data_IF_787247242393
#
_entry.id   IF_787247242393
#
_cell.length_a   1.000
_cell.length_b   1.000
_cell.length_c   1.000
_cell.angle_alpha   90.00
_cell.angle_beta   90.00
_cell.angle_gamma   90.00
#
_symmetry.space_group_name_H-M   'P 1'
#
loop_
_entity.id
_entity.type
_entity.pdbx_description
1 polymer ?
#
# COMPACT_ATOMS: atom_id res chain seq x y z
N UNK A 1 -7.43 2.06 -7.02
CA UNK A 1 -6.82 1.36 -5.17
C UNK A 1 -6.54 0.19 -5.65
N UNK A 2 -6.89 -0.86 -5.50
CA UNK A 2 -6.42 -2.61 -5.98
C UNK A 2 -5.59 -2.96 -6.99
N UNK A 3 -5.74 -2.13 -8.26
CA UNK A 3 -4.84 -2.29 -9.30
C UNK A 3 -3.41 -1.91 -8.78
N UNK A 4 -3.21 -0.90 -8.14
CA UNK A 4 -2.29 -0.39 -7.65
C UNK A 4 -1.28 -0.97 -7.30
N UNK A 5 -1.79 -1.73 -6.28
CA UNK A 5 -0.99 -2.63 -5.17
C UNK A 5 -0.42 -3.79 -6.29
N UNK A 6 -1.44 -4.32 -7.41
CA UNK A 6 -1.09 -5.57 -8.26
C UNK A 6 -0.16 -4.90 -9.29
N UNK A 7 0.20 -3.41 -9.21
CA UNK A 7 1.34 -3.00 -10.05
C UNK A 7 2.27 -2.72 -9.65
N UNK A 8 2.30 -2.45 -7.98
CA UNK A 8 3.72 -1.95 -7.26
C UNK A 8 4.72 -3.24 -7.25
N UNK A 9 5.78 -2.87 -6.82
CA UNK A 9 6.79 -3.76 -6.69
C UNK A 9 7.12 -3.57 -4.89
N UNK A 10 7.92 -4.30 -4.12
CA UNK A 10 8.18 -4.55 -3.23
C UNK A 10 9.24 -2.70 -2.72
N UNK A 11 9.84 -2.38 -4.00
CA UNK A 11 10.79 -1.01 -3.94
C UNK A 11 9.90 -0.15 -3.92
N UNK A 12 8.75 0.22 -4.34
CA UNK A 12 7.66 0.88 -4.42
C UNK A 12 6.94 1.42 -3.03
N UNK A 13 7.14 0.63 -2.09
CA UNK A 13 6.34 0.33 -1.01
C UNK A 13 6.78 1.44 0.51
N UNK A 14 6.78 3.10 0.60
CA UNK A 14 7.87 3.63 0.97
C UNK A 14 6.94 4.14 2.52
N UNK A 15 7.72 3.99 3.91
CA UNK A 15 7.37 4.74 4.71
C UNK A 15 7.15 6.25 4.72
N UNK A 16 6.40 7.17 5.28
CA UNK A 16 6.41 8.50 5.10
C UNK A 16 4.95 9.10 6.19
N UNK A 17 5.43 10.28 6.76
CA UNK A 17 4.10 10.81 7.83
C UNK A 17 3.42 11.74 7.01
N UNK A 18 3.82 11.60 5.43
CA UNK A 18 2.78 12.42 4.48
C UNK A 18 1.31 12.84 4.46
N UNK A 19 0.70 11.48 4.96
CA UNK A 19 -0.86 11.40 4.37
C UNK A 19 -1.65 11.52 6.09
N UNK A 20 -0.89 11.14 6.93
CA UNK A 20 -1.20 11.08 8.41
C UNK A 20 -0.58 11.92 9.45
N UNK A 21 0.18 12.44 9.38
CA UNK A 21 1.13 13.26 10.44
C UNK A 21 1.87 11.40 11.43
N UNK A 22 1.59 10.58 10.97
CA UNK A 22 1.99 9.25 11.25
C UNK A 22 2.63 8.56 10.22
N UNK A 23 3.79 7.54 10.72
CA UNK A 23 4.41 6.62 9.85
C UNK A 23 3.42 5.78 9.28
N UNK A 24 3.18 5.83 8.19
CA UNK A 24 2.81 4.95 7.24
C UNK A 24 3.45 4.29 6.03
N UNK A 25 2.87 2.81 5.73
CA UNK A 25 3.88 2.52 4.80
C UNK A 25 2.73 2.51 3.92
N UNK A 26 3.13 3.06 2.12
CA UNK A 26 2.18 3.19 1.11
C UNK A 26 3.21 2.94 -0.29
N UNK A 27 2.22 3.05 -1.14
CA UNK A 27 2.83 2.87 -2.58
C UNK A 27 3.63 4.41 -2.82
N UNK A 28 5.06 4.44 -3.27
CA UNK A 28 5.21 6.13 -3.57
C UNK A 28 4.18 6.23 -4.84
N UNK A 29 4.37 7.63 -4.45
CA UNK A 29 3.27 8.06 -5.63
C UNK A 29 3.53 9.94 -5.69
N UNK A 30 3.43 10.37 -6.84
CA UNK A 30 3.86 11.73 -7.04
C UNK A 30 3.50 12.73 -5.99
N UNK A 31 2.29 12.94 -5.06
CA UNK A 31 1.86 13.39 -4.06
C UNK A 31 3.07 13.19 -3.10
N UNK A 32 3.39 12.20 -2.55
CA UNK A 32 4.15 11.85 -1.93
C UNK A 32 5.90 12.29 -2.05
N UNK A 33 6.39 12.12 -3.39
CA UNK A 33 7.80 12.82 -3.39
C UNK A 33 7.58 13.83 -3.94
N UNK A 34 6.86 14.90 -4.03
CA UNK A 34 6.57 16.40 -4.25
C UNK A 34 6.49 17.09 -2.68
N UNK A 35 6.06 15.83 -1.56
CA UNK A 35 5.83 16.60 -0.19
C UNK A 35 7.36 16.29 0.45
N UNK A 36 7.88 15.30 0.07
CA UNK A 36 10.18 14.74 0.09
C UNK A 36 10.24 16.09 -0.18
N UNK A 37 10.18 16.96 -1.58
CA UNK A 37 11.21 17.40 -2.27
C UNK A 37 10.59 18.75 -1.59
N UNK A 38 9.57 19.30 -0.97
CA UNK A 38 9.46 20.30 -0.81
C UNK A 38 10.04 20.99 0.94
N UNK A 39 10.58 19.67 1.69
CA UNK A 39 11.32 20.13 2.45
C UNK A 39 10.08 20.28 3.70
N UNK A 40 9.14 20.23 3.49
CA UNK A 40 8.27 20.84 4.80
C UNK A 40 7.30 19.69 5.45
N UNK A 41 7.88 19.81 6.91
CA UNK A 41 6.98 18.63 7.88
C UNK A 41 5.96 18.60 7.21
N UNK A 42 5.92 17.11 7.98
CA UNK A 42 4.40 16.70 8.14
C UNK A 42 3.64 17.58 9.32
N UNK A 43 2.54 17.51 9.32
CA UNK A 43 1.63 18.06 10.67
C UNK A 43 1.36 16.69 11.16
N UNK A 44 1.40 17.20 12.64
CA UNK A 44 0.85 16.17 13.44
C UNK A 44 -0.19 15.41 13.42
N UNK A 45 -1.03 14.30 13.52
CA UNK A 45 -1.73 13.89 13.64
C UNK A 45 -2.74 14.12 14.04
N UNK A 46 -4.38 14.93 14.26
CA UNK A 46 -4.95 14.33 12.54
C UNK A 46 -5.22 15.51 11.68
N UNK A 47 -3.65 16.95 12.27
CA UNK A 47 -4.18 17.70 11.30
C UNK A 47 -3.22 17.39 9.75
N UNK A 48 -2.84 16.70 9.87
CA UNK A 48 -2.08 16.16 8.48
C UNK A 48 -3.40 15.64 7.66
N UNK A 49 -4.01 14.36 8.29
CA UNK A 49 -4.79 13.80 7.72
C UNK A 49 -6.16 14.69 6.85
N UNK A 50 -6.46 15.60 8.14
CA UNK A 50 -7.42 16.64 7.50
C UNK A 50 -7.61 17.06 6.53
N UNK A 51 -5.78 17.82 6.62
CA UNK A 51 -5.70 18.85 5.01
C UNK A 51 -5.97 17.97 4.00
N UNK A 52 -5.30 16.77 4.31
CA UNK A 52 -5.51 15.88 2.92
C UNK A 52 -6.50 14.87 2.50
N UNK A 53 -7.48 15.24 2.88
CA UNK A 53 -9.36 14.92 2.87
C UNK A 53 -9.84 15.53 1.58
N UNK A 54 -9.78 16.52 1.56
CA UNK A 54 -10.61 17.34 0.50
C UNK A 54 -9.75 16.87 -0.74
N UNK A 55 -8.28 16.53 -1.04
CA UNK A 55 -7.10 16.41 -2.27
C UNK A 55 -7.60 14.93 -2.26
N UNK A 56 -7.74 13.96 -0.98
CA UNK A 56 -8.05 12.95 -1.72
C UNK A 56 -9.33 12.83 -2.44
N UNK A 57 -10.44 13.12 -1.18
CA UNK A 57 -11.38 12.80 -2.51
C UNK A 57 -12.05 13.09 -3.62
N UNK A 58 -11.65 14.34 -4.11
CA UNK A 58 -11.11 15.08 -5.25
C UNK A 58 -10.22 14.12 -6.55
N UNK A 59 -9.50 13.51 -5.93
CA UNK A 59 -8.79 12.71 -6.75
C UNK A 59 -9.86 11.13 -6.74
N UNK A 60 -10.37 11.01 -5.61
CA UNK A 60 -10.83 9.67 -5.50
C UNK A 60 -11.66 10.09 -7.11
N UNK A 61 -12.79 11.26 -7.06
CA UNK A 61 -14.13 11.36 -7.85
C UNK A 61 -13.37 11.39 -8.74
N UNK A 62 -12.46 11.98 -9.21
CA UNK A 62 -12.10 12.03 -10.91
C UNK A 62 -11.11 10.52 -10.86
N UNK A 63 -11.31 9.83 -10.54
CA UNK A 63 -10.59 8.39 -10.79
C UNK A 63 -8.84 8.39 -10.82
N UNK A 64 -8.29 9.08 -10.23
CA UNK A 64 -7.42 9.57 -9.85
C UNK A 64 -6.66 8.64 -8.72
N UNK A 65 -6.57 7.48 -8.65
CA UNK A 65 -6.20 6.63 -7.66
C UNK A 65 -4.62 6.30 -7.51
N UNK A 66 -3.97 6.79 -8.79
CA UNK A 66 -2.47 6.61 -8.48
C UNK A 66 -2.05 7.90 -7.58
N UNK A 67 -2.64 9.02 -7.50
CA UNK A 67 -2.36 9.72 -6.22
C UNK A 67 -2.72 9.57 -5.46
N UNK A 68 -3.45 8.95 -5.03
CA UNK A 68 -4.41 8.66 -3.29
C UNK A 68 -3.22 7.89 -2.91
N UNK A 69 -3.44 7.91 -1.02
CA UNK A 69 -2.79 7.27 -0.36
C UNK A 69 -3.37 5.46 -0.60
N UNK A 70 -2.77 4.55 -0.69
CA UNK A 70 -2.76 3.00 -0.69
C UNK A 70 -1.41 2.38 0.30
N UNK A 71 -2.29 2.21 1.34
CA UNK A 71 -1.86 1.48 2.43
C UNK A 71 -1.08 -0.10 1.88
N UNK A 72 -0.14 -0.49 2.48
CA UNK A 72 0.43 -1.76 2.14
C UNK A 72 1.90 -2.54 2.20
N UNK A 73 1.77 -3.40 2.56
CA UNK A 73 3.51 -4.18 2.85
C UNK A 73 4.20 -4.31 1.67
N UNK A 74 5.53 -4.55 2.03
CA UNK A 74 6.38 -5.15 0.95
C UNK A 74 5.99 -6.14 0.31
N UNK A 75 5.38 -7.07 0.67
CA UNK A 75 4.61 -8.38 0.25
C UNK A 75 4.09 -7.76 -1.14
N UNK A 76 3.58 -6.99 -1.42
CA UNK A 76 2.79 -6.12 -2.49
C UNK A 76 3.73 -6.72 -3.87
N UNK A 77 4.66 -6.45 -3.73
CA UNK A 77 5.43 -6.97 -4.91
C UNK A 77 5.17 -8.54 -5.35
N UNK A 78 4.61 -9.57 -4.45
CA UNK A 78 4.29 -11.00 -4.79
C UNK A 78 2.76 -11.01 -5.24
N UNK A 79 1.75 -9.86 -5.20
CA UNK A 79 0.74 -10.23 -5.54
C UNK A 79 0.57 -9.88 -6.97
N UNK A 80 0.62 -10.76 -7.90
CA UNK A 80 0.18 -10.75 -9.14
C UNK A 80 -0.95 -10.72 -9.83
N UNK A 81 -2.05 -10.60 -8.97
CA UNK A 81 -3.39 -10.69 -9.47
C UNK A 81 -4.38 -10.31 -8.34
N UNK A 82 -6.01 -10.28 -8.68
CA UNK A 82 -6.88 -10.15 -8.14
C UNK A 82 -7.63 -11.26 -8.00
N UNK A 83 -7.98 -12.06 -6.69
CA UNK A 83 -8.79 -13.08 -6.49
C UNK A 83 -9.59 -13.01 -5.35
N UNK A 84 -10.53 -14.08 -5.61
CA UNK A 84 -11.45 -14.33 -3.93
C UNK A 84 -10.82 -14.19 -3.14
N UNK A 85 -11.33 -13.94 -1.45
CA UNK A 85 -10.73 -14.01 -0.83
C UNK A 85 -10.80 -15.20 -0.04
N UNK A 86 -11.74 -16.47 -0.67
CA UNK A 86 -11.75 -17.50 -0.09
C UNK A 86 -10.89 -18.06 -1.08
N UNK A 87 -10.52 -17.67 -2.23
CA UNK A 87 -9.41 -18.73 -2.68
C UNK A 87 -7.91 -18.72 -2.21
N UNK A 88 -7.39 -17.17 -2.08
CA UNK A 88 -6.44 -17.10 -0.99
C UNK A 88 -6.10 -17.88 -0.57
N UNK A 89 -7.00 -17.35 0.49
CA UNK A 89 -7.11 -18.64 1.85
C UNK A 89 -6.87 -20.05 1.76
N UNK A 90 -7.85 -20.64 0.89
CA UNK A 90 -7.38 -22.27 0.10
C UNK A 90 -6.11 -22.29 -0.25
N UNK A 91 -5.31 -21.45 -0.90
CA UNK A 91 -4.05 -21.85 -1.40
C UNK A 91 -3.21 -21.32 -0.29
N UNK A 92 -3.48 -20.77 0.45
CA UNK A 92 -1.89 -20.41 1.76
C UNK A 92 -2.21 -21.30 2.53
N UNK A 93 -3.54 -22.23 2.88
CA UNK A 93 -3.37 -23.48 3.51
C UNK A 93 -2.63 -24.37 2.87
N UNK A 94 -3.04 -24.87 1.89
CA UNK A 94 -2.55 -25.89 0.93
C UNK A 94 -0.80 -25.69 0.40
N UNK A 95 -0.74 -24.34 0.47
CA UNK A 95 1.22 -24.14 0.02
C UNK A 95 1.82 -24.25 1.80
N UNK A 96 0.98 -23.65 2.68
CA UNK A 96 1.57 -24.02 3.88
C UNK A 96 2.08 -25.18 4.21
N UNK A 97 0.92 -26.71 3.94
CA UNK A 97 0.63 -28.04 4.40
C UNK A 97 1.72 -28.53 3.62
N UNK A 98 2.08 -28.08 2.19
CA UNK A 98 2.90 -28.61 0.94
C UNK A 98 4.29 -28.44 1.53
N UNK A 99 4.54 -27.00 2.01
CA UNK A 99 6.00 -26.52 2.97
C UNK A 99 6.05 -27.57 3.87
N UNK A 100 5.21 -27.29 4.60
CA UNK A 100 5.75 -28.30 6.04
C UNK A 100 6.07 -29.81 5.45
N UNK A 101 5.07 -30.35 4.91
CA UNK A 101 5.24 -31.74 4.57
C UNK A 101 7.08 -31.80 3.59
N UNK A 102 7.34 -30.84 2.76
CA UNK A 102 8.72 -31.17 2.64
C UNK A 102 9.44 -30.85 3.58
N UNK A 103 9.25 -29.89 4.03
CA UNK A 103 10.42 -29.86 5.47
C UNK A 103 10.57 -30.97 6.44
N UNK A 104 9.32 -31.67 6.55
CA UNK A 104 9.62 -33.00 7.41
C UNK A 104 10.45 -33.89 6.71
N UNK A 105 10.67 -34.27 5.41
CA UNK A 105 11.05 -34.87 4.51
C UNK A 105 13.09 -34.57 4.29
N UNK A 106 13.31 -33.45 5.09
CA UNK A 106 14.45 -32.84 4.98
C UNK A 106 15.17 -33.32 6.68
#
# INVERSE_FOLDING_TARGET
LKDQIVAASTGDMRISPYWTGKTVRAVQNDVSKAWAESGLPALPTPHQRVLMEDFKEAAMAAGRFEITMNAGGQGAGMITQRRPAAEIFADLVESTRATLDRMKGL
#
